data_IF_199005959434
#
_entry.id   IF_199005959434
#
_cell.length_a   1.000
_cell.length_b   1.000
_cell.length_c   1.000
_cell.angle_alpha   90.00
_cell.angle_beta   90.00
_cell.angle_gamma   90.00
#
_symmetry.space_group_name_H-M   'P 1'
#
loop_
_entity.id
_entity.type
_entity.pdbx_description
1 polymer ?
#
# COMPACT_ATOMS: atom_id res chain seq x y z
N UNK A 1 -22.38 -13.76 -23.68
CA UNK A 1 -21.09 -14.06 -24.26
C UNK A 1 -20.82 -13.72 -22.19
N UNK A 2 -20.37 -14.52 -21.65
CA UNK A 2 -20.47 -14.73 -20.10
C UNK A 2 -18.87 -14.04 -20.25
N UNK A 3 -18.75 -13.08 -20.11
CA UNK A 3 -17.51 -12.07 -19.42
C UNK A 3 -17.64 -12.31 -17.97
N UNK A 4 -16.64 -13.29 -17.79
CA UNK A 4 -15.81 -13.47 -16.43
C UNK A 4 -15.25 -11.50 -15.90
N UNK A 5 -15.41 -11.73 -14.69
CA UNK A 5 -15.20 -11.08 -13.83
C UNK A 5 -13.86 -10.79 -13.72
N UNK A 6 -13.18 -9.38 -13.47
CA UNK A 6 -11.58 -9.37 -13.66
C UNK A 6 -11.09 -10.71 -12.12
N UNK A 7 -11.78 -10.57 -11.40
CA UNK A 7 -12.06 -11.33 -10.18
C UNK A 7 -11.43 -12.83 -10.52
N UNK A 8 -12.33 -13.49 -10.56
CA UNK A 8 -12.89 -14.38 -11.56
C UNK A 8 -11.14 -14.81 -12.66
N UNK A 9 -10.91 -14.06 -13.69
CA UNK A 9 -9.67 -13.92 -14.11
C UNK A 9 -8.57 -14.27 -13.52
N UNK A 10 -8.59 -13.39 -12.71
CA UNK A 10 -7.36 -13.63 -11.30
C UNK A 10 -7.50 -15.21 -11.08
N UNK A 11 -8.18 -15.96 -10.45
CA UNK A 11 -8.52 -17.16 -10.00
C UNK A 11 -8.19 -17.95 -10.44
N UNK A 12 -8.81 -17.98 -11.60
CA UNK A 12 -8.80 -18.91 -13.24
C UNK A 12 -6.82 -19.17 -13.15
N UNK A 13 -6.29 -18.14 -13.72
CA UNK A 13 -4.81 -18.63 -14.32
C UNK A 13 -4.13 -18.18 -12.81
N UNK A 14 -5.01 -18.91 -11.60
CA UNK A 14 -3.80 -19.59 -10.36
C UNK A 14 -3.08 -18.75 -9.93
N UNK A 15 -3.06 -17.59 -10.10
CA UNK A 15 -2.50 -16.36 -9.62
C UNK A 15 -2.04 -16.62 -7.59
N UNK A 16 -1.46 -17.58 -7.31
CA UNK A 16 -0.99 -18.01 -6.22
C UNK A 16 -0.74 -16.92 -5.80
N UNK A 17 -0.32 -16.78 -4.17
CA UNK A 17 0.49 -15.55 -3.65
C UNK A 17 1.87 -15.51 -4.32
N UNK A 18 2.28 -14.59 -4.81
CA UNK A 18 3.56 -14.33 -5.63
C UNK A 18 4.64 -14.74 -5.07
N UNK A 19 5.62 -15.51 -5.14
CA UNK A 19 6.94 -15.57 -4.37
C UNK A 19 7.09 -14.51 -3.97
N UNK A 20 8.27 -13.97 -2.81
CA UNK A 20 8.79 -12.85 -3.16
C UNK A 20 9.32 -11.96 -4.29
N UNK A 21 10.02 -12.89 -5.27
CA UNK A 21 10.72 -13.07 -6.76
C UNK A 21 9.57 -13.00 -7.69
N UNK A 22 8.58 -13.27 -7.80
CA UNK A 22 7.50 -12.67 -8.65
C UNK A 22 6.65 -11.39 -7.95
N UNK A 23 6.51 -10.94 -6.71
CA UNK A 23 6.45 -9.99 -6.45
C UNK A 23 7.39 -8.93 -7.04
N UNK A 24 8.78 -8.85 -6.88
CA UNK A 24 9.73 -8.03 -7.20
C UNK A 24 9.47 -8.01 -9.02
N UNK A 25 9.53 -9.05 -9.60
CA UNK A 25 9.15 -9.04 -10.89
C UNK A 25 7.77 -8.20 -11.31
N UNK A 26 7.02 -8.37 -11.04
CA UNK A 26 5.56 -7.79 -10.94
C UNK A 26 6.00 -6.28 -11.00
N UNK A 27 6.82 -5.75 -9.92
CA UNK A 27 7.33 -3.86 -9.24
C UNK A 27 7.94 -3.82 -10.43
N UNK A 28 8.81 -4.67 -11.30
CA UNK A 28 9.91 -4.11 -12.44
C UNK A 28 9.20 -4.05 -13.15
N UNK A 29 7.64 -4.63 -14.12
CA UNK A 29 7.21 -4.89 -14.66
C UNK A 29 6.27 -3.40 -14.71
N UNK A 30 5.79 -3.25 -13.83
CA UNK A 30 5.05 -2.22 -13.44
C UNK A 30 6.15 -0.63 -13.94
N UNK A 31 6.96 -0.62 -13.52
CA UNK A 31 7.90 0.48 -13.59
C UNK A 31 8.09 0.75 -14.49
N UNK A 32 8.54 -0.65 -15.91
CA UNK A 32 8.71 -0.61 -17.24
C UNK A 32 7.78 -0.51 -17.74
N UNK A 33 6.60 -0.20 -17.45
CA UNK A 33 5.49 0.09 -18.13
C UNK A 33 4.89 1.92 -17.76
N UNK A 34 5.45 2.53 -16.58
CA UNK A 34 5.60 3.26 -16.11
C UNK A 34 6.64 4.57 -16.45
N UNK A 35 7.40 4.19 -17.49
CA UNK A 35 8.72 5.07 -17.78
C UNK A 35 7.95 6.42 -18.37
N UNK A 36 9.22 7.58 -18.03
CA UNK A 36 8.09 8.76 -18.55
C UNK A 36 7.96 8.86 -19.60
N UNK A 37 6.65 9.71 -19.68
CA UNK A 37 6.17 9.87 -21.05
C UNK A 37 4.84 8.90 -21.68
N UNK A 38 4.22 7.98 -20.75
CA UNK A 38 3.13 7.36 -21.07
C UNK A 38 1.88 7.81 -20.09
N UNK A 39 1.22 9.16 -20.44
CA UNK A 39 0.14 9.67 -18.89
C UNK A 39 -0.53 8.40 -19.26
N UNK A 40 -1.71 7.81 -18.46
CA UNK A 40 -2.72 7.03 -17.85
C UNK A 40 -3.49 6.64 -19.82
N UNK A 41 -4.61 5.10 -20.12
CA UNK A 41 -4.68 4.85 -19.19
C UNK A 41 -3.24 3.64 -18.54
N UNK A 42 -3.53 3.15 -17.23
CA UNK A 42 -2.71 2.25 -17.01
C UNK A 42 -3.02 1.17 -17.87
N UNK A 43 -1.77 0.08 -18.23
CA UNK A 43 -1.83 -0.81 -18.66
C UNK A 43 -2.24 -2.11 -18.13
N UNK A 44 -3.33 -3.32 -18.70
CA UNK A 44 -4.04 -4.19 -17.81
C UNK A 44 -3.07 -4.89 -16.95
N UNK A 45 -2.18 -5.33 -17.44
CA UNK A 45 -0.71 -5.76 -16.06
C UNK A 45 -1.18 -5.49 -14.89
N UNK A 46 -1.15 -4.01 -15.01
CA UNK A 46 -0.36 -2.95 -13.88
C UNK A 46 -1.75 -3.01 -13.08
N UNK A 47 -3.02 -2.16 -13.60
CA UNK A 47 -4.41 -2.82 -13.05
C UNK A 47 -5.07 -3.84 -12.92
N UNK A 48 -4.38 -5.23 -12.97
CA UNK A 48 -4.66 -6.77 -12.04
C UNK A 48 -4.25 -6.86 -11.16
N UNK A 49 -2.66 -5.79 -11.15
CA UNK A 49 -1.54 -6.01 -10.27
C UNK A 49 -1.96 -5.53 -9.06
N UNK A 50 -2.52 -4.27 -9.20
CA UNK A 50 -3.19 -3.22 -8.16
C UNK A 50 -4.37 -4.43 -7.38
N UNK A 51 -5.46 -4.64 -8.35
CA UNK A 51 -6.65 -5.18 -7.64
C UNK A 51 -6.09 -6.77 -6.59
N UNK A 52 -5.30 -7.46 -7.42
CA UNK A 52 -4.18 -8.14 -6.13
C UNK A 52 -3.62 -7.34 -4.95
N UNK A 53 -2.94 -6.51 -4.84
CA UNK A 53 -2.24 -6.03 -3.76
C UNK A 53 -3.29 -5.37 -3.20
N UNK A 54 -4.51 -4.98 -3.77
CA UNK A 54 -5.54 -4.66 -2.63
C UNK A 54 -6.80 -5.81 -2.27
N UNK A 55 -6.25 -7.02 -2.73
CA UNK A 55 -6.96 -8.15 -2.18
C UNK A 55 -6.02 -8.81 -0.90
N UNK A 56 -4.98 -8.10 -0.74
CA UNK A 56 -3.86 -8.50 0.52
C UNK A 56 -4.23 -7.47 1.34
N UNK A 57 -3.94 -6.08 1.17
CA UNK A 57 -4.41 -5.68 2.03
C UNK A 57 -5.71 -5.52 2.79
N UNK A 58 -6.75 -5.84 1.88
CA UNK A 58 -8.09 -5.87 2.42
C UNK A 58 -8.61 -7.24 3.39
N UNK A 59 -7.71 -8.21 2.94
CA UNK A 59 -7.67 -9.13 3.72
C UNK A 59 -6.96 -9.37 5.17
N UNK A 60 -5.25 -8.78 4.94
CA UNK A 60 -4.72 -8.65 6.43
C UNK A 60 -5.24 -7.65 6.83
N UNK A 61 -5.85 -6.42 6.54
CA UNK A 61 -6.65 -5.77 7.72
C UNK A 61 -8.15 -6.17 8.47
N UNK A 62 -8.73 -7.45 7.81
CA UNK A 62 -10.04 -7.80 8.65
C UNK A 62 -11.19 -6.59 7.61
N UNK A 63 -11.73 -7.34 6.70
CA UNK A 63 -12.56 -6.43 6.04
C UNK A 63 -13.61 -5.67 6.84
N UNK A 64 -13.77 -4.55 6.87
CA UNK A 64 -14.48 -3.07 7.05
C UNK A 64 -15.28 -3.62 8.43
N UNK A 65 -14.59 -3.25 9.83
CA UNK A 65 -14.61 -2.36 10.69
C UNK A 65 -14.39 -1.24 11.01
N UNK A 66 -15.68 -0.60 11.01
CA UNK A 66 -15.81 1.02 10.84
C UNK A 66 -15.60 2.07 12.23
N UNK A 67 -14.78 1.01 13.43
CA UNK A 67 -15.17 1.52 14.70
C UNK A 67 -14.06 2.33 15.16
N UNK A 68 -12.64 2.40 14.74
CA UNK A 68 -11.28 3.13 14.86
C UNK A 68 -10.38 3.24 13.97
N UNK A 69 -9.31 3.93 14.33
CA UNK A 69 -8.29 4.03 12.75
C UNK A 69 -7.18 3.08 12.83
N UNK A 70 -6.42 2.98 11.70
CA UNK A 70 -5.27 1.98 11.35
C UNK A 70 -4.26 3.03 11.25
N UNK A 71 -3.24 2.89 11.07
CA UNK A 71 -2.03 3.53 10.21
C UNK A 71 -1.67 2.44 8.96
N UNK A 72 -1.45 3.07 8.16
CA UNK A 72 -0.81 2.16 6.60
C UNK A 72 0.01 2.92 6.02
N UNK A 73 1.03 2.04 5.65
CA UNK A 73 1.92 2.14 4.58
C UNK A 73 1.45 1.40 3.10
N UNK A 74 2.15 2.32 2.02
CA UNK A 74 1.17 2.06 0.68
C UNK A 74 2.69 2.14 -0.05
N UNK A 75 3.30 1.28 -1.01
CA UNK A 75 4.23 1.81 -1.87
C UNK A 75 3.79 1.63 -3.58
N UNK A 76 4.32 2.57 -3.94
CA UNK A 76 3.28 3.37 -4.90
C UNK A 76 4.62 3.50 -6.07
N UNK A 77 4.67 2.57 -7.61
CA UNK A 77 6.24 2.87 -8.10
C UNK A 77 5.36 3.39 -9.55
N UNK A 78 6.01 4.46 -10.11
CA UNK A 78 6.16 5.43 -11.11
C UNK A 78 7.16 6.01 -11.31
N UNK A 79 7.37 7.20 -12.07
CA UNK A 79 8.03 8.05 -12.83
C UNK A 79 9.21 8.45 -11.97
N UNK A 80 8.10 8.62 -10.35
CA UNK A 80 8.81 9.10 -8.70
C UNK A 80 7.82 8.31 -8.22
N UNK A 81 9.18 7.33 -7.49
CA UNK A 81 8.31 6.06 -6.85
C UNK A 81 8.13 6.76 -5.33
N UNK A 82 7.70 5.97 -4.49
CA UNK A 82 7.56 6.84 -3.46
C UNK A 82 6.44 5.84 -2.54
N UNK A 83 6.87 6.42 -0.97
CA UNK A 83 6.30 5.57 -0.20
C UNK A 83 5.09 6.39 0.65
N UNK A 84 3.50 6.36 0.75
CA UNK A 84 2.70 6.81 1.40
C UNK A 84 2.62 6.41 2.83
N UNK A 85 2.66 7.07 3.74
CA UNK A 85 1.99 6.77 5.01
C UNK A 85 0.86 7.26 5.45
N UNK A 86 0.29 6.59 6.34
CA UNK A 86 -1.24 7.79 6.71
C UNK A 86 -1.80 6.90 7.94
N UNK A 87 -3.04 7.52 8.24
CA UNK A 87 -4.17 6.70 9.15
C UNK A 87 -5.49 7.18 8.52
N UNK A 88 -6.28 5.91 8.93
CA UNK A 88 -7.94 6.07 8.14
C UNK A 88 -8.73 5.00 9.08
N UNK A 89 -9.92 5.85 9.25
CA UNK A 89 -10.82 4.80 10.02
C UNK A 89 -11.85 4.24 9.03
N UNK A 90 -11.48 4.53 7.76
CA UNK A 90 -11.83 3.90 6.06
C UNK A 90 -11.28 3.38 5.53
N UNK A 91 -10.56 2.25 5.55
CA UNK A 91 -9.24 1.75 4.73
C UNK A 91 -9.16 1.54 3.38
N UNK A 92 -10.61 1.14 3.08
CA UNK A 92 -10.90 0.82 1.63
C UNK A 92 -11.08 2.32 0.80
N UNK A 93 -12.36 2.68 1.53
CA UNK A 93 -12.21 4.30 1.11
C UNK A 93 -11.04 5.25 0.45
N UNK A 94 -10.10 5.20 1.89
CA UNK A 94 -8.66 6.09 1.51
C UNK A 94 -8.19 5.42 0.46
N UNK A 95 -7.64 4.03 0.58
CA UNK A 95 -7.25 3.16 -0.50
C UNK A 95 -6.89 3.56 -1.36
N UNK A 96 -8.93 3.39 -2.33
CA UNK A 96 -9.53 3.46 -3.38
C UNK A 96 -9.00 5.27 -3.70
N UNK A 97 -9.32 6.06 -2.92
CA UNK A 97 -8.58 7.24 -3.27
C UNK A 97 -7.52 7.62 -3.87
N UNK A 98 -6.35 7.22 -3.15
CA UNK A 98 -4.89 7.28 -3.45
C UNK A 98 -4.71 6.24 -4.36
N UNK A 99 -5.04 5.18 -4.93
CA UNK A 99 -4.69 5.02 -5.52
C UNK A 99 -5.38 5.46 -7.25
N UNK A 100 -6.32 5.83 -6.98
CA UNK A 100 -7.19 6.94 -8.25
C UNK A 100 -6.36 8.10 -8.81
N UNK A 101 -5.41 8.92 -7.45
CA UNK A 101 -4.94 9.87 -7.49
C UNK A 101 -3.41 9.93 -8.16
N UNK A 102 -3.24 8.32 -7.31
CA UNK A 102 -1.90 8.17 -8.09
C UNK A 102 -2.01 7.68 -9.41
N UNK A 103 -3.19 6.80 -9.75
CA UNK A 103 -3.18 6.52 -11.34
C UNK A 103 -3.58 7.60 -12.34
N UNK A 104 -3.68 8.98 -11.66
CA UNK A 104 -3.81 10.07 -12.75
C UNK A 104 -2.51 10.94 -12.71
N UNK A 105 -1.06 10.56 -12.17
CA UNK A 105 0.01 10.93 -12.03
C UNK A 105 0.80 9.89 -12.42
N UNK A 106 0.61 8.77 -13.11
CA UNK A 106 1.15 8.03 -13.85
C UNK A 106 2.19 6.75 -12.57
N UNK A 107 1.01 6.77 -11.46
CA UNK A 107 1.88 6.29 -10.38
C UNK A 107 1.06 5.07 -10.46
N UNK A 108 1.28 3.57 -9.89
CA UNK A 108 0.34 2.37 -9.41
C UNK A 108 0.71 1.98 -7.98
N UNK A 109 -0.37 1.20 -7.56
CA UNK A 109 -0.44 0.85 -5.93
C UNK A 109 0.74 -1.21 -6.26
N UNK A 110 1.94 -0.96 -5.39
CA UNK A 110 2.61 -2.31 -5.75
C UNK A 110 2.55 -2.70 -4.24
N UNK A 111 2.58 -2.10 -3.11
CA UNK A 111 2.62 -3.06 -2.09
C UNK A 111 2.03 -1.98 -1.15
N UNK A 112 1.64 -3.01 -0.25
CA UNK A 112 0.85 -2.04 0.78
C UNK A 112 0.68 -3.08 2.14
N UNK A 113 0.67 -1.93 2.99
CA UNK A 113 0.42 -2.80 5.11
C UNK A 113 -0.09 -2.12 5.77
N UNK A 114 -1.38 -2.60 6.34
CA UNK A 114 -1.78 -1.74 7.35
C UNK A 114 -1.88 -2.20 9.22
N UNK A 115 -1.96 -1.43 9.84
CA UNK A 115 -1.96 -2.22 11.54
C UNK A 115 -3.61 -2.98 11.57
N UNK A 116 -3.37 -3.11 12.68
CA UNK A 116 -4.92 -3.79 13.63
C UNK A 116 -5.87 -2.08 13.85
N UNK A 117 -6.93 -2.21 13.60
CA UNK A 117 -7.94 -0.85 14.55
C UNK A 117 -7.42 -0.76 16.11
N UNK A 118 -6.86 0.73 15.87
CA UNK A 118 -6.96 1.38 17.74
C UNK A 118 -7.05 2.37 17.61
N UNK A 119 -7.16 3.19 18.91
CA UNK A 119 -7.23 4.65 19.51
C UNK A 119 -5.83 5.38 19.48
N UNK A 120 -5.07 4.22 19.46
CA UNK A 120 -3.07 4.89 19.75
C UNK A 120 -2.92 4.85 18.51
N UNK A 121 -3.81 4.64 16.98
CA UNK A 121 -2.97 4.75 15.62
C UNK A 121 -2.79 6.62 15.32
N UNK A 122 -3.37 7.92 16.35
CA UNK A 122 -2.83 9.10 16.05
C UNK A 122 -1.49 9.03 16.69
N UNK A 123 -1.21 8.38 18.01
CA UNK A 123 0.60 8.14 18.45
C UNK A 123 1.40 7.13 17.73
N UNK A 124 1.09 6.36 16.79
CA UNK A 124 1.76 5.53 16.38
C UNK A 124 1.74 6.10 15.14
N UNK A 125 1.46 6.77 14.06
CA UNK A 125 1.40 7.78 13.06
C UNK A 125 2.84 9.07 13.31
N UNK A 126 2.36 9.50 14.16
CA UNK A 126 3.24 10.61 14.69
C UNK A 126 4.54 10.08 15.19
N UNK A 127 4.82 8.71 15.59
CA UNK A 127 5.88 8.26 16.34
C UNK A 127 6.41 7.96 14.99
N UNK A 128 5.66 7.13 13.78
CA UNK A 128 6.51 6.88 12.86
C UNK A 128 6.75 8.05 11.92
N UNK A 129 6.38 9.12 11.65
CA UNK A 129 6.81 10.09 11.02
C UNK A 129 8.25 10.59 11.79
N UNK A 130 7.99 10.91 13.09
CA UNK A 130 9.16 11.47 13.64
C UNK A 130 10.15 10.56 13.67
N UNK A 131 10.36 9.14 13.68
CA UNK A 131 11.35 8.27 13.17
C UNK A 131 11.84 7.91 11.96
N UNK A 132 11.33 8.53 11.37
CA UNK A 132 11.98 8.73 9.88
C UNK A 132 12.74 9.87 9.16
N UNK A 133 13.82 10.00 8.54
CA UNK A 133 14.71 10.88 8.23
C UNK A 133 14.61 11.82 7.64
N UNK A 134 14.75 13.29 7.49
CA UNK A 134 13.75 14.38 7.29
C UNK A 134 14.30 13.81 6.22
N UNK A 135 15.45 13.39 5.52
CA UNK A 135 15.53 13.30 4.01
C UNK A 135 14.47 12.85 3.24
N UNK A 136 13.56 11.80 3.69
CA UNK A 136 12.88 11.05 3.10
C UNK A 136 11.26 12.23 2.94
N UNK A 137 11.06 13.15 3.52
CA UNK A 137 10.36 14.23 3.69
C UNK A 137 10.25 15.27 2.51
N UNK A 138 9.32 15.27 1.12
CA UNK A 138 8.81 16.15 0.43
C UNK A 138 7.69 16.72 0.57
N UNK A 139 7.04 17.63 0.17
CA UNK A 139 6.20 18.45 -0.08
C UNK A 139 4.49 17.75 1.10
N UNK A 140 4.73 17.01 1.87
CA UNK A 140 3.91 16.61 2.76
C UNK A 140 4.39 15.73 3.60
N UNK A 141 4.47 15.40 4.79
CA UNK A 141 4.93 14.54 6.12
C UNK A 141 4.00 13.03 5.74
N UNK A 142 3.36 13.14 4.56
CA UNK A 142 3.04 11.30 4.03
C UNK A 142 3.86 10.57 3.14
N UNK A 143 4.42 11.38 2.26
CA UNK A 143 4.84 11.13 1.32
C UNK A 143 6.98 11.30 1.14
N UNK A 144 7.08 9.61 1.48
CA UNK A 144 8.45 9.37 1.25
C UNK A 144 9.23 8.93 0.13
N UNK A 145 9.86 9.84 -0.56
CA UNK A 145 10.12 9.59 -1.56
C UNK A 145 11.77 8.68 -1.38
N UNK A 146 12.27 8.01 -2.44
CA UNK A 146 13.25 7.16 -2.34
C UNK A 146 13.61 6.39 -0.60
N UNK A 147 12.21 6.22 0.02
CA UNK A 147 12.11 5.53 1.23
C UNK A 147 11.75 3.55 1.05
N UNK A 148 12.61 2.94 1.69
CA UNK A 148 12.47 1.62 1.63
C UNK A 148 11.55 0.91 2.20
N UNK A 149 10.29 0.13 1.33
CA UNK A 149 9.11 0.00 1.94
C UNK A 149 9.41 -1.47 2.78
N UNK A 150 9.58 -1.39 3.06
CA UNK A 150 9.88 -3.19 3.68
C UNK A 150 10.91 -2.41 5.23
N UNK A 151 11.90 -0.91 5.32
CA UNK A 151 12.26 -0.54 6.11
C UNK A 151 11.13 0.29 7.00
N UNK A 152 10.38 0.98 5.93
CA UNK A 152 9.43 1.42 6.59
C UNK A 152 8.45 0.37 7.51
N UNK A 153 8.09 -0.54 6.62
CA UNK A 153 6.91 -1.48 7.27
C UNK A 153 7.57 -1.96 8.17
N UNK A 154 8.40 -2.44 8.77
CA UNK A 154 9.50 -3.03 10.12
C UNK A 154 9.53 -1.67 10.84
N UNK A 155 9.79 -0.37 10.74
CA UNK A 155 9.56 0.75 12.10
C UNK A 155 8.40 0.92 12.35
N UNK A 156 6.93 0.70 11.50
CA UNK A 156 5.76 0.76 11.66
C UNK A 156 5.22 -0.54 12.97
N UNK A 157 5.53 -1.88 12.60
CA UNK A 157 5.23 -2.87 13.20
C UNK A 157 5.90 -3.01 14.53
N UNK A 158 7.39 -2.46 14.26
CA UNK A 158 8.31 -2.09 15.83
C UNK A 158 7.12 -1.29 16.95
N UNK A 159 6.95 -0.35 16.35
CA UNK A 159 5.86 0.82 16.82
C UNK A 159 4.74 0.50 17.29
N UNK A 160 3.97 -0.41 17.04
CA UNK A 160 2.80 -0.80 17.17
C UNK A 160 2.92 -1.67 18.04
N UNK A 161 3.20 -3.26 17.64
CA UNK A 161 3.83 -3.91 18.85
C UNK A 161 4.56 -3.54 20.13
N UNK A 162 5.28 -2.22 19.97
CA UNK A 162 5.92 -2.13 21.57
C UNK A 162 4.92 -0.98 21.82
N UNK A 163 3.82 -0.94 21.77
CA UNK A 163 2.47 -0.18 22.07
C UNK A 163 1.12 -1.12 22.86
N UNK A 164 1.74 -2.56 21.86
CA UNK A 164 0.40 -2.94 21.60
C UNK A 164 0.53 -4.40 22.88
N UNK A 165 1.82 -4.66 22.95
CA UNK A 165 2.39 -5.22 24.18
C UNK A 165 1.74 -4.73 25.56
N UNK A 166 1.25 -3.75 26.27
CA UNK A 166 1.06 -3.97 27.54
C UNK A 166 -0.46 -4.03 27.47
N UNK A 167 -0.73 -5.19 27.00
CA UNK A 167 -2.09 -6.08 27.53
C UNK A 167 -1.93 -7.21 27.67
N UNK A 168 -1.38 -7.97 28.39
CA UNK A 168 -1.61 -9.25 29.60
C UNK A 168 -0.55 -9.17 30.71
N UNK A 169 -0.65 -9.37 31.48
CA UNK A 169 0.14 -9.73 33.13
C UNK A 169 -0.45 -8.56 34.04
#
# INVERSE_FOLDING_TARGET
MNTKTPLEICLDRGLRPCSDEDHAAAIRMVQAYLSPGRPPPLHLNVIFFEEHVLGRISRACGLFGKDLPRIYVLSFAGPVPYVKIGRTSDTFTRIMRLRREANMHGAALVDGWASFSSDRAATWERRLIRALPDRSRMHSKEYLHGADFEEVVGLAKRIVERDGGTTAG
#
